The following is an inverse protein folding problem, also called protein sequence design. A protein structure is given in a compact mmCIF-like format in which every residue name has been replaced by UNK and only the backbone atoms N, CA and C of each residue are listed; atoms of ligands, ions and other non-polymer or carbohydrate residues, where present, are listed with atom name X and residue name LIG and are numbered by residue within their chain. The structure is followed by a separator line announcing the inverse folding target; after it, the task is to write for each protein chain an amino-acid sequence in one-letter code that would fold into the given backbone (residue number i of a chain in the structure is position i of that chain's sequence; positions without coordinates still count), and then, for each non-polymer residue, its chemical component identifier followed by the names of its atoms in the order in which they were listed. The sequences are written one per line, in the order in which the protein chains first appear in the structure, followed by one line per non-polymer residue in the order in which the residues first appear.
data_IF_838174799384
#
_entry.id   IF_838174799384
#
_cell.length_a   1.000
_cell.length_b   1.000
_cell.length_c   1.000
_cell.angle_alpha   90.00
_cell.angle_beta   90.00
_cell.angle_gamma   90.00
#
_symmetry.space_group_name_H-M   'P 1'
#
loop_
_entity.id
_entity.type
_entity.pdbx_description
1 polymer ?
#
# COMPACT_ATOMS: atom_id res chain seq x y z
N UNK A 1 18.62 -11.63 -7.50
CA UNK A 1 20.15 -11.31 -6.25
C UNK A 1 19.22 -10.85 -5.37
N UNK A 2 19.57 -11.33 -4.29
CA UNK A 2 18.76 -10.97 -2.93
C UNK A 2 19.53 -10.26 -2.65
N UNK A 3 19.99 -8.64 -1.91
CA UNK A 3 20.13 -7.55 -1.37
C UNK A 3 21.29 -8.21 -1.15
N UNK A 4 21.95 -7.43 -0.18
CA UNK A 4 23.40 -7.36 0.98
C UNK A 4 23.10 -7.28 2.33
N UNK A 5 21.31 -7.46 2.49
CA UNK A 5 20.92 -7.22 3.36
C UNK A 5 21.47 -8.56 4.33
N UNK A 6 21.10 -9.92 3.45
CA UNK A 6 21.52 -11.39 4.37
C UNK A 6 22.92 -11.53 4.54
N UNK A 7 24.09 -10.34 4.20
CA UNK A 7 25.55 -10.40 4.41
C UNK A 7 25.43 -9.69 5.81
N UNK A 8 24.48 -8.81 6.47
CA UNK A 8 24.61 -8.10 7.16
C UNK A 8 24.00 -9.05 8.59
N UNK A 9 24.21 -8.17 9.83
CA UNK A 9 24.29 -9.08 11.15
C UNK A 9 22.59 -8.36 11.57
N UNK A 10 21.80 -8.28 11.02
CA UNK A 10 21.00 -8.18 11.27
C UNK A 10 20.02 -9.32 12.15
N UNK A 11 19.12 -9.06 12.90
CA UNK A 11 18.71 -10.15 13.14
C UNK A 11 17.47 -10.45 11.63
N UNK A 12 17.70 -11.65 11.39
CA UNK A 12 16.63 -11.67 10.04
C UNK A 12 16.21 -13.00 9.95
N UNK A 13 14.64 -13.22 9.10
CA UNK A 13 14.46 -14.67 9.08
C UNK A 13 14.22 -14.67 7.89
N UNK A 14 13.72 -15.99 6.87
CA UNK A 14 13.63 -15.95 5.59
C UNK A 14 12.30 -17.09 5.51
N UNK A 15 10.71 -17.13 4.73
CA UNK A 15 10.18 -17.49 4.85
C UNK A 15 9.44 -17.53 2.84
N UNK A 16 9.46 -18.25 2.37
CA UNK A 16 9.09 -18.66 1.16
C UNK A 16 9.32 -17.20 0.37
N UNK A 17 10.60 -16.92 0.05
CA UNK A 17 10.92 -15.88 -0.90
C UNK A 17 10.81 -14.41 -0.40
N UNK A 18 10.66 -14.31 1.06
CA UNK A 18 10.33 -13.12 1.92
C UNK A 18 11.39 -13.25 3.17
N UNK A 19 11.73 -11.91 3.33
CA UNK A 19 12.91 -11.77 3.65
C UNK A 19 12.39 -10.92 5.00
N UNK A 20 12.51 -11.21 6.64
CA UNK A 20 12.02 -10.12 7.56
C UNK A 20 13.17 -9.89 8.31
N UNK A 21 13.29 -8.79 8.55
CA UNK A 21 14.52 -7.87 9.53
C UNK A 21 14.23 -7.02 10.70
N UNK A 22 14.66 -7.03 11.70
CA UNK A 22 14.31 -6.71 12.81
C UNK A 22 15.60 -5.64 13.17
N UNK A 23 15.06 -4.04 12.67
CA UNK A 23 15.97 -3.32 12.39
C UNK A 23 15.15 -1.83 12.28
N UNK A 24 15.94 -0.73 12.36
CA UNK A 24 15.60 0.90 12.16
C UNK A 24 15.60 1.02 10.86
N UNK A 25 14.85 1.10 9.87
CA UNK A 25 14.33 0.74 8.17
C UNK A 25 15.59 1.72 7.40
N UNK A 26 16.11 2.81 8.00
CA UNK A 26 16.88 3.48 7.40
C UNK A 26 18.65 2.40 7.40
N UNK A 27 18.82 2.25 8.66
CA UNK A 27 19.51 0.91 8.65
C UNK A 27 19.92 0.46 7.90
N UNK A 28 18.72 -0.41 7.25
CA UNK A 28 18.49 -1.28 6.13
C UNK A 28 18.40 -0.79 4.62
N UNK A 29 17.87 -0.13 4.38
CA UNK A 29 18.04 0.57 3.40
C UNK A 29 19.27 0.43 2.68
N UNK A 30 20.39 1.05 2.92
CA UNK A 30 21.73 0.95 2.22
C UNK A 30 22.02 -0.27 1.53
N UNK A 31 21.37 -1.28 1.85
CA UNK A 31 21.42 -2.82 1.55
C UNK A 31 20.45 -2.95 0.54
N UNK A 32 19.13 -2.24 0.84
CA UNK A 32 18.22 -2.71 -0.62
C UNK A 32 18.96 -2.22 -2.25
N UNK A 33 19.00 -2.88 -2.76
CA UNK A 33 19.49 -2.76 -4.27
C UNK A 33 18.47 -1.83 -4.92
N UNK A 34 19.59 -0.88 -6.12
CA UNK A 34 18.85 0.16 -7.00
C UNK A 34 17.70 -0.16 -7.83
N UNK A 35 16.36 0.62 -8.03
CA UNK A 35 15.09 -0.21 -8.75
C UNK A 35 14.98 -1.74 -8.60
N UNK A 36 15.09 -2.47 -7.10
CA UNK A 36 14.91 -3.64 -7.52
C UNK A 36 13.41 -3.98 -6.70
N UNK A 37 13.02 -2.91 -6.46
CA UNK A 37 11.44 -2.98 -5.84
C UNK A 37 10.06 -2.58 -6.95
N UNK A 38 9.39 -3.58 -7.16
CA UNK A 38 8.18 -3.41 -7.89
C UNK A 38 7.63 -2.53 -7.09
N UNK A 39 6.94 -2.28 -5.78
CA UNK A 39 6.54 -2.13 -5.55
C UNK A 39 6.20 -2.10 -3.69
N UNK A 40 6.42 -0.23 -3.12
CA UNK A 40 6.33 -0.06 -1.68
C UNK A 40 4.86 -0.62 -1.31
N UNK A 41 4.21 -1.35 -0.33
CA UNK A 41 2.99 -1.08 0.37
C UNK A 41 3.18 -1.61 1.84
N UNK A 42 3.12 -0.07 2.42
CA UNK A 42 3.30 0.56 4.09
C UNK A 42 2.37 1.11 4.55
N UNK A 43 2.07 0.52 6.00
CA UNK A 43 1.42 1.08 6.96
C UNK A 43 2.37 2.37 7.77
N UNK A 44 2.49 3.24 7.35
CA UNK A 44 3.18 4.44 8.21
C UNK A 44 3.66 4.67 9.51
N UNK A 45 4.46 4.71 10.96
CA UNK A 45 3.72 5.54 12.17
C UNK A 45 3.28 7.16 11.41
N UNK A 46 2.30 7.27 12.30
CA UNK A 46 1.34 8.77 12.08
C UNK A 46 1.48 9.79 12.97
N UNK A 47 1.98 9.04 14.13
CA UNK A 47 2.45 10.18 15.20
C UNK A 47 1.35 10.69 16.30
N UNK A 48 0.09 9.77 15.64
CA UNK A 48 -1.07 9.78 16.61
C UNK A 48 -1.42 9.50 17.68
N UNK A 49 -0.83 8.49 18.06
CA UNK A 49 -0.67 7.85 19.64
C UNK A 49 -0.02 7.86 20.32
N UNK A 50 -0.41 7.52 21.54
CA UNK A 50 0.88 7.82 22.58
C UNK A 50 1.95 6.51 22.80
N UNK A 51 1.96 5.55 21.56
CA UNK A 51 2.70 4.62 21.41
C UNK A 51 4.27 5.29 21.45
N UNK A 52 5.27 5.10 21.71
CA UNK A 52 6.90 5.41 21.78
C UNK A 52 7.30 5.29 20.17
N UNK A 53 6.87 3.89 19.42
CA UNK A 53 6.95 3.77 18.29
C UNK A 53 6.51 4.70 16.95
N UNK A 54 5.77 5.29 17.57
CA UNK A 54 4.48 6.05 16.72
C UNK A 54 5.13 7.58 16.49
N UNK A 55 6.31 7.27 15.62
CA UNK A 55 7.19 8.54 15.39
C UNK A 55 6.88 9.08 13.86
N UNK A 56 6.73 9.65 13.37
CA UNK A 56 6.51 10.46 11.82
C UNK A 56 8.10 10.05 11.35
N UNK A 57 8.09 9.27 10.30
CA UNK A 57 9.56 9.17 9.38
C UNK A 57 9.45 10.34 9.14
N UNK A 58 11.11 10.78 8.71
CA UNK A 58 11.52 12.02 8.07
C UNK A 58 11.01 12.00 6.35
N UNK A 59 10.13 12.61 5.60
CA UNK A 59 9.65 12.15 4.48
C UNK A 59 10.56 12.68 3.43
N UNK A 60 11.76 13.74 3.75
CA UNK A 60 12.81 13.75 2.83
C UNK A 60 13.80 12.65 2.39
N UNK A 61 13.85 12.02 3.91
CA UNK A 61 15.17 10.41 3.73
C UNK A 61 14.42 9.28 3.10
N UNK A 62 12.33 9.37 3.09
CA UNK A 62 12.16 8.00 2.90
C UNK A 62 11.84 8.62 1.61
N UNK A 63 11.31 9.43 0.99
CA UNK A 63 11.58 9.80 -0.63
C UNK A 63 12.62 9.59 -1.34
N UNK A 64 14.08 9.82 -0.33
CA UNK A 64 15.13 9.87 -1.19
C UNK A 64 15.42 8.41 -1.26
N UNK A 65 15.07 7.33 -0.53
CA UNK A 65 15.49 6.15 -0.68
C UNK A 65 14.23 5.02 -1.33
N UNK A 66 13.58 5.79 -1.09
CA UNK A 66 12.15 5.06 -2.17
C UNK A 66 12.31 5.56 -3.61
N UNK A 67 13.12 6.86 -3.91
CA UNK A 67 13.17 6.82 -5.41
C UNK A 67 14.18 6.06 -6.12
N UNK A 68 15.04 5.87 -5.15
CA UNK A 68 16.53 5.02 -5.43
C UNK A 68 15.97 3.25 -5.61
N UNK A 69 15.50 2.96 -4.24
CA UNK A 69 15.25 0.96 -4.26
C UNK A 69 14.07 0.68 -5.70
N UNK A 70 12.78 2.17 -5.77
CA UNK A 70 12.18 1.45 -6.54
C UNK A 70 12.13 1.46 -8.20
N UNK A 71 11.56 0.48 -8.48
CA UNK A 71 11.38 0.77 -10.43
C UNK A 71 10.63 1.53 -10.86
N UNK A 72 11.15 1.89 -11.97
CA UNK A 72 10.70 2.85 -12.82
C UNK A 72 8.90 3.36 -13.03
N UNK A 73 8.56 1.45 -13.13
CA UNK A 73 6.93 1.43 -13.23
C UNK A 73 6.23 1.04 -11.87
N UNK A 74 7.07 1.20 -10.67
CA UNK A 74 6.99 0.79 -9.35
C UNK A 74 5.56 2.10 -8.89
N UNK A 75 4.76 1.08 -8.13
CA UNK A 75 3.93 2.10 -7.22
C UNK A 75 3.99 2.24 -5.88
N UNK A 76 3.90 3.15 -5.00
CA UNK A 76 4.02 3.57 -3.38
C UNK A 76 2.54 3.44 -2.99
N UNK A 77 2.55 2.72 -2.03
CA UNK A 77 1.33 2.86 -1.73
C UNK A 77 1.23 2.69 0.02
N UNK A 78 0.66 3.71 0.32
CA UNK A 78 0.79 4.27 1.87
C UNK A 78 -0.63 4.59 2.41
N UNK A 79 -0.81 3.70 3.44
CA UNK A 79 -1.90 4.05 4.20
C UNK A 79 -1.80 5.25 5.57
N UNK A 80 -2.52 6.27 5.69
CA UNK A 80 -2.95 7.20 6.33
C UNK A 80 -4.41 7.70 6.85
N UNK A 81 -4.34 8.44 7.38
CA UNK A 81 -5.45 8.94 8.32
C UNK A 81 -5.24 10.29 8.62
N UNK A 82 -5.66 11.38 8.35
CA UNK A 82 -5.90 12.64 8.72
C UNK A 82 -5.84 13.05 10.20
N UNK A 83 -5.00 14.04 10.39
CA UNK A 83 -3.75 14.93 9.22
C UNK A 83 -2.68 14.35 8.72
N UNK A 84 -2.17 13.32 8.77
CA UNK A 84 -0.62 12.51 8.35
C UNK A 84 -1.23 12.41 7.02
N UNK A 85 -2.44 12.01 6.44
CA UNK A 85 -2.25 11.73 5.24
C UNK A 85 -2.19 13.09 4.27
N UNK A 86 -2.17 14.21 5.36
CA UNK A 86 -2.32 15.50 3.55
C UNK A 86 -0.64 15.70 4.21
N UNK A 87 -0.55 15.74 5.43
CA UNK A 87 1.30 15.76 5.63
C UNK A 87 2.15 15.01 4.16
N UNK A 88 1.77 13.83 4.28
CA UNK A 88 2.19 12.85 3.61
C UNK A 88 2.49 13.00 2.09
N UNK A 89 0.75 13.29 1.63
CA UNK A 89 0.88 13.90 0.38
C UNK A 89 1.71 15.31 -0.03
N UNK A 90 1.08 16.03 0.72
CA UNK A 90 2.08 17.45 0.39
C UNK A 90 3.39 17.19 0.36
N UNK A 91 4.24 16.49 1.26
CA UNK A 91 5.66 16.54 1.06
C UNK A 91 6.17 15.49 -0.05
N UNK A 92 5.28 15.18 -1.27
CA UNK A 92 5.97 14.58 -2.23
C UNK A 92 4.22 14.42 -3.26
N UNK A 93 3.80 16.20 -3.19
CA UNK A 93 2.66 15.99 -4.52
C UNK A 93 2.81 16.06 -6.05
N UNK A 94 4.15 16.48 -6.08
CA UNK A 94 4.79 15.95 -7.67
C UNK A 94 4.57 14.42 -8.08
N UNK A 95 4.59 13.55 -7.01
CA UNK A 95 4.42 11.81 -7.79
C UNK A 95 3.50 11.49 -6.87
N UNK A 96 2.35 12.21 -6.50
CA UNK A 96 1.14 11.65 -6.09
C UNK A 96 0.81 11.33 -7.70
N UNK A 97 -0.57 10.17 -7.33
CA UNK A 97 -1.43 9.98 -8.13
C UNK A 97 -2.46 9.73 -8.09
N UNK A 98 -3.30 9.15 -7.08
CA UNK A 98 -4.42 8.97 -6.54
C UNK A 98 -4.62 8.20 -5.15
N UNK A 99 -5.99 8.57 -4.47
CA UNK A 99 -5.92 7.89 -3.48
C UNK A 99 -7.18 6.63 -3.60
N UNK A 100 -6.80 5.23 -2.56
CA UNK A 100 -8.02 4.33 -2.14
C UNK A 100 -8.85 5.29 -0.93
N UNK A 101 -9.75 5.14 -0.78
CA UNK A 101 -11.12 5.02 0.38
C UNK A 101 -11.54 3.67 0.91
N UNK A 102 -10.19 3.46 1.82
CA UNK A 102 -10.92 1.97 2.46
C UNK A 102 -11.94 2.15 3.77
N UNK A 103 -13.46 1.51 3.29
CA UNK A 103 -13.92 1.89 4.59
C UNK A 103 -14.45 0.31 5.12
N UNK A 104 -13.79 1.01 6.46
CA UNK A 104 -14.09 -0.16 7.71
C UNK A 104 -15.18 -0.93 8.18
N UNK A 105 -15.99 -0.24 7.47
CA UNK A 105 -17.52 -0.86 7.41
C UNK A 105 -17.71 -0.24 9.21
N UNK A 106 -16.86 -0.45 10.22
CA UNK A 106 -16.90 -0.40 11.92
C UNK A 106 -15.84 0.67 12.18
N UNK A 107 -16.74 1.96 13.05
CA UNK A 107 -16.22 2.77 13.94
C UNK A 107 -14.95 2.35 15.28
N UNK A 108 -14.17 2.59 15.65
CA UNK A 108 -13.14 2.18 16.84
C UNK A 108 -13.67 3.05 17.98
N UNK A 109 -13.78 4.30 17.28
CA UNK A 109 -14.21 5.74 17.97
C UNK A 109 -15.36 6.00 18.58
N UNK A 110 -15.85 5.07 18.99
CA UNK A 110 -17.29 5.41 19.99
C UNK A 110 -17.14 6.33 20.96
N UNK A 111 -16.28 6.86 21.52
CA UNK A 111 -16.16 8.17 22.69
C UNK A 111 -16.19 9.51 21.80
N UNK A 112 -15.99 9.11 20.43
CA UNK A 112 -15.80 11.05 20.02
C UNK A 112 -17.56 11.05 19.11
N UNK A 113 -18.79 9.70 19.52
CA UNK A 113 -19.40 10.20 18.94
C UNK A 113 -20.50 11.07 18.56
N UNK A 114 -20.59 11.93 20.61
CA UNK A 114 -21.28 13.36 20.84
C UNK A 114 -20.41 14.42 20.08
N UNK A 115 -19.24 14.05 19.55
CA UNK A 115 -18.34 15.44 19.37
C UNK A 115 -17.93 15.69 18.26
N UNK A 116 -18.02 14.15 17.26
CA UNK A 116 -17.78 14.45 15.82
C UNK A 116 -18.80 13.06 15.26
N UNK A 117 -18.22 12.99 13.74
CA UNK A 117 -18.72 11.65 12.87
C UNK A 117 -18.01 11.02 12.97
N UNK A 118 -18.16 9.21 13.62
CA UNK A 118 -17.69 8.26 13.48
C UNK A 118 -16.48 7.88 12.01
N UNK A 119 -15.69 7.89 12.28
CA UNK A 119 -14.69 7.50 11.56
C UNK A 119 -14.53 5.92 10.99
N UNK A 120 -14.83 5.89 9.74
CA UNK A 120 -14.90 4.32 9.61
C UNK A 120 -14.00 4.63 8.28
N UNK A 121 -13.42 5.09 7.69
CA UNK A 121 -12.33 5.20 6.46
C UNK A 121 -11.33 5.46 6.88
N UNK A 122 -10.28 5.16 6.26
CA UNK A 122 -8.85 5.22 6.48
C UNK A 122 -8.53 5.61 4.75
N UNK A 123 -7.46 6.33 4.36
CA UNK A 123 -6.99 6.47 3.10
C UNK A 123 -5.73 5.70 2.90
N UNK A 124 -5.74 5.76 1.50
CA UNK A 124 -4.73 4.52 1.22
C UNK A 124 -3.69 5.42 -0.22
N UNK A 125 -2.97 6.13 -0.11
CA UNK A 125 -2.40 7.30 -1.13
C UNK A 125 -1.57 6.31 -2.02
N UNK A 126 -1.73 6.73 -3.46
CA UNK A 126 -0.79 6.06 -4.18
C UNK A 126 0.17 7.01 -5.20
N UNK A 127 1.92 6.99 -5.08
CA UNK A 127 2.44 8.16 -5.64
C UNK A 127 3.46 6.64 -6.67
N UNK A 128 3.69 7.62 -7.68
CA UNK A 128 4.70 6.48 -8.44
C UNK A 128 5.79 7.75 -8.86
N UNK A 129 7.21 7.41 -9.40
CA UNK A 129 7.99 8.27 -9.97
C UNK A 129 7.93 8.30 -12.02
N UNK A 130 7.02 7.52 -12.33
CA UNK A 130 6.70 7.32 -13.44
C UNK A 130 5.74 6.74 -13.65
N UNK A 131 5.00 5.99 -14.98
CA UNK A 131 3.77 5.37 -14.59
C UNK A 131 3.75 3.96 -14.30
N UNK A 132 3.05 3.93 -13.25
CA UNK A 132 3.10 2.37 -12.52
C UNK A 132 1.91 1.54 -12.87
N UNK A 133 2.60 0.11 -12.55
CA UNK A 133 1.67 -0.91 -12.93
C UNK A 133 0.41 -0.95 -12.33
N UNK A 134 -0.41 -1.04 -12.92
CA UNK A 134 -1.97 -1.36 -12.07
C UNK A 134 -2.50 -2.45 -12.93
N UNK A 135 -2.92 -3.29 -12.01
CA UNK A 135 -3.44 -4.66 -12.78
C UNK A 135 -5.18 -4.16 -11.58
N UNK A 136 -6.25 -4.20 -12.65
CA UNK A 136 -7.56 -3.45 -11.94
C UNK A 136 -8.50 -5.50 -11.51
N UNK A 137 -8.45 -5.03 -10.38
CA UNK A 137 -8.98 -6.28 -9.63
C UNK A 137 -10.43 -5.97 -10.08
N UNK A 138 -10.75 -6.78 -11.34
CA UNK A 138 -12.56 -6.41 -11.97
C UNK A 138 -13.34 -7.37 -11.18
N UNK A 139 -14.94 -6.74 -11.14
CA UNK A 139 -16.04 -7.59 -10.33
C UNK A 139 -16.92 -7.72 -11.69
N UNK A 140 -17.51 -8.85 -11.08
CA UNK A 140 -18.60 -9.31 -12.09
C UNK A 140 -20.07 -8.54 -11.32
N UNK A 141 -20.53 -8.34 -12.08
CA UNK A 141 -22.39 -7.76 -12.03
C UNK A 141 -23.37 -7.97 -13.09
N UNK A 142 -23.99 -7.45 -13.29
CA UNK A 142 -25.24 -7.05 -14.55
C UNK A 142 -24.47 -7.10 -15.86
N UNK A 143 -24.81 -8.36 -16.50
CA UNK A 143 -24.67 -7.97 -17.81
C UNK A 143 -25.41 -7.26 -18.71
N UNK A 144 -24.08 -5.68 -19.13
CA UNK A 144 -24.31 -4.85 -19.88
C UNK A 144 -23.88 -5.00 -20.86
N UNK A 145 -24.86 -4.08 -22.28
CA UNK A 145 -23.99 -3.40 -23.66
C UNK A 145 -23.53 -1.81 -22.86
N UNK A 146 -21.70 -1.64 -22.81
CA UNK A 146 -21.01 -0.77 -23.00
C UNK A 146 -20.65 0.20 -24.10
N UNK A 147 -21.34 1.10 -24.31
CA UNK A 147 -21.12 1.84 -25.83
C UNK A 147 -20.12 2.54 -25.81
N UNK A 148 -19.05 2.71 -26.27
CA UNK A 148 -17.83 3.04 -26.50
C UNK A 148 -17.89 4.64 -26.76
N UNK A 149 -17.85 5.67 -26.34
CA UNK A 149 -18.26 7.08 -26.52
C UNK A 149 -16.30 7.84 -26.87
N UNK A 150 -16.27 8.34 -28.15
CA UNK A 150 -15.40 9.09 -28.19
C UNK A 150 -15.28 10.88 -27.35
N UNK A 151 -13.84 11.49 -27.83
CA UNK A 151 -14.39 12.59 -26.68
C UNK A 151 -13.88 13.94 -28.00
N UNK A 152 -14.33 14.95 -28.27
CA UNK A 152 -13.61 15.53 -28.77
C UNK A 152 -12.98 16.25 -28.43
N UNK A 153 -11.83 17.14 -29.53
CA UNK A 153 -10.80 18.18 -29.08
C UNK A 153 -11.43 19.34 -28.42
N UNK A 154 -10.78 20.08 -27.17
CA UNK A 154 -11.27 20.79 -26.07
C UNK A 154 -11.95 20.08 -25.00
N UNK A 155 -12.42 19.01 -25.26
CA UNK A 155 -13.01 18.40 -23.99
C UNK A 155 -12.00 18.41 -22.70
N UNK A 156 -12.18 18.09 -21.55
CA UNK A 156 -11.57 17.75 -20.06
C UNK A 156 -10.44 16.53 -20.36
N UNK A 157 -10.79 15.39 -21.42
CA UNK A 157 -10.29 14.14 -21.50
C UNK A 157 -9.46 14.30 -23.02
N UNK A 158 -9.42 15.42 -23.42
CA UNK A 158 -8.55 15.63 -24.67
C UNK A 158 -9.67 15.00 -25.57
N UNK A 159 -8.88 15.05 -27.00
CA UNK A 159 -9.53 13.55 -28.30
C UNK A 159 -9.49 12.21 -28.00
N UNK A 160 -10.51 11.49 -27.71
CA UNK A 160 -10.34 9.97 -27.87
C UNK A 160 -11.17 9.33 -28.54
N UNK A 161 -10.78 8.56 -29.62
CA UNK A 161 -11.11 7.79 -30.86
C UNK A 161 -12.60 7.10 -29.90
N UNK A 162 -13.64 7.16 -30.48
CA UNK A 162 -14.25 5.93 -30.17
C UNK A 162 -13.91 5.00 -30.14
N UNK A 163 -13.86 3.36 -29.49
CA UNK A 163 -13.52 2.08 -29.59
C UNK A 163 -14.53 0.82 -29.73
N UNK A 164 -14.80 -0.43 -29.96
CA UNK A 164 -15.84 -0.69 -30.32
C UNK A 164 -17.02 -0.90 -28.71
N UNK A 165 -18.09 -1.41 -28.65
CA UNK A 165 -18.87 -1.64 -27.90
C UNK A 165 -18.80 -2.90 -27.15
N UNK A 166 -18.59 -2.97 -25.84
CA UNK A 166 -18.36 -4.11 -25.43
C UNK A 166 -19.64 -5.09 -24.23
N UNK A 167 -20.11 -5.75 -24.89
CA UNK A 167 -21.26 -6.38 -24.19
C UNK A 167 -20.21 -7.62 -23.12
N UNK A 168 -20.14 -7.73 -21.64
CA UNK A 168 -20.13 -7.84 -20.50
C UNK A 168 -20.08 -7.69 -19.34
N UNK A 169 -20.14 -8.59 -17.99
CA UNK A 169 -20.62 -8.50 -16.96
C UNK A 169 -19.64 -7.47 -16.08
N UNK A 170 -18.25 -7.64 -16.68
CA UNK A 170 -17.03 -7.22 -16.00
C UNK A 170 -16.92 -5.34 -15.48
N UNK A 171 -16.79 -4.72 -14.55
CA UNK A 171 -17.17 -4.18 -13.92
C UNK A 171 -15.10 -3.66 -13.53
N UNK A 172 -14.85 -2.41 -13.99
CA UNK A 172 -13.64 -1.67 -13.20
C UNK A 172 -13.94 -1.35 -11.91
N UNK A 173 -12.62 -1.55 -10.61
CA UNK A 173 -12.91 -1.11 -9.35
C UNK A 173 -13.28 0.32 -9.43
N UNK A 174 -14.22 0.78 -8.19
CA UNK A 174 -14.26 2.34 -7.65
C UNK A 174 -13.13 2.17 -6.83
N UNK A 175 -12.59 3.41 -6.13
CA UNK A 175 -11.76 4.00 -5.84
C UNK A 175 -12.11 3.84 -4.07
N UNK A 176 -13.67 3.62 -3.41
CA UNK A 176 -13.99 2.90 -2.67
C UNK A 176 -14.25 1.64 -1.99
N UNK A 177 -12.77 1.44 -1.47
CA UNK A 177 -12.80 -0.23 -1.10
C UNK A 177 -13.30 -0.74 0.34
N UNK A 178 -14.34 -1.88 0.16
CA UNK A 178 -14.63 -2.65 1.59
C UNK A 178 -13.97 -3.16 1.99
N UNK A 179 -13.24 -3.24 3.50
CA UNK A 179 -12.66 -4.66 3.98
C UNK A 179 -12.71 -4.53 5.51
N UNK A 180 -13.54 -5.00 6.11
CA UNK A 180 -14.12 -5.30 7.30
C UNK A 180 -12.96 -5.53 8.42
N UNK A 181 -12.81 -4.51 9.61
CA UNK A 181 -11.39 -4.77 10.46
C UNK A 181 -12.36 -5.63 11.06
N UNK A 182 -13.62 -6.34 11.50
CA UNK A 182 -14.14 -6.38 13.00
C UNK A 182 -13.78 -7.46 13.37
N UNK A 183 -13.20 -8.18 12.44
CA UNK A 183 -13.31 -10.07 12.84
C UNK A 183 -11.82 -10.42 12.99
N UNK A 184 -10.76 -9.64 13.49
CA UNK A 184 -9.84 -10.03 13.31
C UNK A 184 -9.40 -10.70 14.61
N UNK A 185 -9.20 -11.45 14.79
CA UNK A 185 -9.49 -13.14 16.01
C UNK A 185 -7.81 -13.01 16.00
N UNK A 186 -7.12 -12.59 17.17
CA UNK A 186 -5.64 -12.91 17.03
C UNK A 186 -5.07 -11.97 16.63
N UNK A 187 -5.22 -10.81 16.78
CA UNK A 187 -4.49 -9.73 16.30
C UNK A 187 -3.17 -10.00 17.46
N UNK A 188 -2.11 -9.73 16.70
CA UNK A 188 -0.70 -9.35 17.16
C UNK A 188 -0.63 -8.18 17.80
N UNK A 189 -0.68 -7.19 16.69
CA UNK A 189 -0.75 -6.14 17.02
C UNK A 189 -1.76 -4.84 17.22
N UNK A 190 -2.06 -3.62 17.22
CA UNK A 190 -2.96 -2.95 17.93
C UNK A 190 -3.49 -2.36 16.73
N UNK A 191 -2.68 -2.00 15.26
CA UNK A 191 -3.18 -1.67 14.44
C UNK A 191 -3.24 -2.01 12.95
N UNK A 192 -2.97 -3.84 13.11
CA UNK A 192 -2.80 -4.66 12.21
C UNK A 192 -3.96 -4.29 11.09
N UNK A 193 -3.90 -4.20 9.62
CA UNK A 193 -4.81 -4.50 8.39
C UNK A 193 -5.37 -6.08 8.34
N UNK A 194 -6.42 -5.28 7.83
CA UNK A 194 -6.95 -6.81 7.19
C UNK A 194 -6.00 -7.66 5.89
N UNK A 195 -5.90 -8.62 6.27
CA UNK A 195 -5.33 -9.84 5.33
C UNK A 195 -5.91 -9.17 3.89
N UNK A 196 -7.03 -9.64 3.46
CA UNK A 196 -7.67 -9.70 2.42
C UNK A 196 -7.49 -8.17 1.23
N UNK A 197 -7.26 -7.23 2.03
CA UNK A 197 -7.01 -5.66 1.93
C UNK A 197 -6.05 -5.66 1.25
N UNK A 198 -5.03 -6.33 1.88
CA UNK A 198 -3.18 -6.59 1.15
C UNK A 198 -3.36 -7.48 0.53
N UNK A 199 -3.71 -8.34 0.01
CA UNK A 199 -3.95 -9.18 -0.92
C UNK A 199 -4.82 -8.59 -1.92
N UNK A 200 -5.67 -7.97 -1.68
CA UNK A 200 -6.06 -6.45 -2.96
C UNK A 200 -5.19 -6.20 -3.60
N UNK A 201 -4.76 -5.15 -2.49
CA UNK A 201 -3.37 -4.17 -2.92
C UNK A 201 -2.62 -4.82 -3.72
N UNK A 202 -1.75 -5.62 -3.16
CA UNK A 202 -0.48 -6.60 -3.51
C UNK A 202 -0.96 -7.10 -5.13
N UNK A 203 -2.20 -7.28 -5.25
CA UNK A 203 -2.83 -8.35 -6.60
C UNK A 203 -2.61 -7.03 -7.76
N UNK A 204 -3.21 -5.89 -7.35
CA UNK A 204 -3.28 -4.47 -7.97
C UNK A 204 -2.08 -4.21 -8.58
N UNK A 205 -1.35 -3.89 -7.79
CA UNK A 205 0.24 -3.44 -8.34
C UNK A 205 0.97 -4.34 -8.43
N UNK A 206 1.48 -5.54 -8.42
CA UNK A 206 1.97 -6.76 -8.42
C UNK A 206 1.96 -8.01 -9.32
N UNK A 207 2.86 -8.46 -9.74
CA UNK A 207 2.81 -9.81 -10.60
C UNK A 207 3.45 -11.06 -9.35
N UNK A 208 3.08 -12.18 -10.26
CA UNK A 208 3.84 -13.34 -9.17
C UNK A 208 5.28 -13.01 -9.60
N UNK A 209 6.23 -13.41 -8.52
CA UNK A 209 7.09 -13.33 -8.26
C UNK A 209 7.94 -11.71 -8.18
N UNK A 210 7.12 -10.66 -7.91
CA UNK A 210 7.59 -9.69 -7.79
C UNK A 210 7.85 -9.20 -6.56
N UNK A 211 8.77 -8.25 -6.28
CA UNK A 211 9.32 -7.83 -4.87
C UNK A 211 8.75 -6.83 -4.43
N UNK A 212 8.16 -7.07 -3.08
CA UNK A 212 7.60 -5.94 -2.08
C UNK A 212 8.14 -5.53 -1.17
N UNK A 213 8.26 -3.87 -0.86
CA UNK A 213 8.96 -3.39 0.36
C UNK A 213 7.53 -3.05 1.21
N UNK A 214 7.57 -3.60 2.35
CA UNK A 214 7.42 -2.90 3.76
C UNK A 214 8.00 -2.48 4.76
N UNK A 215 8.83 -1.35 4.61
CA UNK A 215 9.94 -1.18 5.66
C UNK A 215 9.12 -0.46 6.88
N UNK A 216 8.02 -0.82 7.64
CA UNK A 216 7.41 -0.55 9.13
C UNK A 216 5.93 -1.68 8.94
N UNK A 217 6.79 -2.82 9.19
CA UNK A 217 5.38 -4.31 8.74
C UNK A 217 5.08 -4.15 9.92
N UNK A 218 5.31 -3.66 11.01
CA UNK A 218 4.68 -4.88 11.96
C UNK A 218 4.28 -6.29 12.36
N UNK A 219 3.49 -6.87 12.40
CA UNK A 219 3.12 -8.01 12.38
C UNK A 219 3.37 -8.88 11.08
N UNK A 220 4.11 -7.95 10.01
CA UNK A 220 4.25 -8.40 9.23
C UNK A 220 3.07 -9.07 7.71
N UNK A 221 1.35 -8.81 7.96
CA UNK A 221 0.57 -9.03 7.52
C UNK A 221 0.72 -8.60 5.66
N UNK A 222 1.84 -7.21 5.09
CA UNK A 222 1.75 -7.05 4.29
C UNK A 222 2.95 -8.54 3.51
N UNK A 223 3.15 -8.81 4.18
CA UNK A 223 4.52 -10.05 3.46
C UNK A 223 3.81 -11.35 3.71
N UNK A 224 2.48 -11.34 4.92
CA UNK A 224 1.72 -12.71 4.43
C UNK A 224 1.28 -12.48 3.27
N UNK A 225 0.59 -11.23 2.83
CA UNK A 225 -0.25 -11.27 1.88
C UNK A 225 1.07 -11.77 0.54
N UNK A 226 2.03 -11.13 0.49
CA UNK A 226 2.98 -11.24 -0.53
C UNK A 226 2.59 -12.96 -0.67
N UNK A 227 3.18 -13.66 0.48
CA UNK A 227 3.66 -15.07 0.21
C UNK A 227 2.24 -16.01 -0.15
N UNK A 228 1.29 -15.54 0.75
CA UNK A 228 0.25 -16.39 -0.39
C UNK A 228 -0.33 -16.26 -1.80
N UNK A 229 0.09 -14.75 -1.82
CA UNK A 229 0.19 -14.48 -3.40
C UNK A 229 1.16 -15.01 -4.63
N UNK A 230 2.44 -15.59 -4.13
CA UNK A 230 3.77 -15.98 -4.64
C UNK A 230 4.55 -14.60 -5.22
N UNK A 231 4.07 -13.94 -4.16
CA UNK A 231 5.30 -13.01 -4.12
C UNK A 231 6.43 -12.80 -3.19
N UNK A 232 7.65 -11.87 -4.00
CA UNK A 232 8.66 -12.32 -2.91
C UNK A 232 8.31 -10.51 -1.76
N UNK A 233 8.77 -10.32 -0.63
CA UNK A 233 8.55 -9.49 -0.10
C UNK A 233 9.88 -9.21 0.79
N UNK A 234 10.40 -7.89 1.34
CA UNK A 234 11.29 -7.36 2.27
C UNK A 234 10.32 -6.73 3.52
N UNK A 235 10.04 -7.34 4.52
CA UNK A 235 9.36 -6.71 5.73
C UNK A 235 10.45 -6.52 6.72
N UNK A 236 10.58 -4.92 7.03
CA UNK A 236 11.32 -4.08 8.38
C UNK A 236 10.55 -4.11 9.17
N UNK A 237 10.71 -4.43 10.43
CA UNK A 237 10.48 -3.89 11.90
C UNK A 237 11.97 -3.53 12.69
N UNK A 238 10.96 -2.38 13.53
CA UNK A 238 12.27 -1.71 14.48
C UNK A 238 11.86 -2.55 15.65
N UNK A 239 10.54 -2.37 16.22
CA UNK A 239 10.27 -3.01 17.49
C UNK A 239 10.56 -4.25 17.45
N UNK A 240 11.29 -5.21 18.12
CA UNK A 240 11.27 -6.32 18.23
C UNK A 240 10.25 -6.89 18.75
N UNK A 241 9.46 -6.83 19.81
CA UNK A 241 8.11 -7.29 20.17
C UNK A 241 6.90 -7.58 19.18
N UNK A 242 7.29 -6.96 18.00
CA UNK A 242 6.35 -6.80 16.79
C UNK A 242 7.08 -7.74 15.77
N UNK A 243 8.45 -7.85 15.95
CA UNK A 243 9.21 -8.60 14.88
C UNK A 243 8.39 -10.30 14.98
N UNK A 244 9.44 -11.07 16.65
CA UNK A 244 8.84 -12.21 17.11
C UNK A 244 7.47 -12.81 16.72
#
# INVERSE_FOLDING_TARGET
MINRITEQPFCQTRVSGSTFVNADCFDVFPFIEDKSIDAIICDLPYGTTACKWDSVLPFDKLWKEYSRVIKPNGAIVLFGSEPFSSIMRMSNLKNYKYDWIWNKKNSGSGLLAKKQPLKICEIVSVFSFGTHNYYPQMTEGKMRNKKSYGSKEGSVTGEIKAGDDKFNNLYFPKNIIEFSNANQNGKEHPTEKPIELLEYLVKTYTNENDMVLDNTMGSGTTNLACIKLNRKSIGIEKEKQYYD
#
